data_IF_745347776024
#
_entry.id   IF_745347776024
#
_cell.length_a   1.000
_cell.length_b   1.000
_cell.length_c   1.000
_cell.angle_alpha   90.00
_cell.angle_beta   90.00
_cell.angle_gamma   90.00
#
_symmetry.space_group_name_H-M   'P 1'
#
loop_
_entity.id
_entity.type
_entity.pdbx_description
1 polymer ?
#
# COMPACT_ATOMS: atom_id res chain seq x y z
N UNK A 1 -8.51 5.74 12.65
CA UNK A 1 -8.30 6.35 13.29
C UNK A 1 -6.86 7.50 12.29
N UNK A 2 -6.86 8.79 12.86
CA UNK A 2 -5.45 9.03 12.06
C UNK A 2 -4.05 9.31 12.12
N UNK A 3 -3.16 10.14 12.37
CA UNK A 3 -1.42 10.02 12.87
C UNK A 3 -1.73 10.01 14.33
N UNK A 4 -2.96 11.03 15.18
CA UNK A 4 -3.06 11.94 16.38
C UNK A 4 -4.37 10.62 16.67
N UNK A 5 -4.46 9.42 16.73
CA UNK A 5 -5.40 8.17 17.16
C UNK A 5 -6.73 8.69 17.14
N UNK A 6 -7.22 10.07 16.31
CA UNK A 6 -8.63 10.37 16.40
C UNK A 6 -9.54 9.75 15.58
N UNK A 7 -10.38 9.68 15.43
CA UNK A 7 -11.06 8.90 14.89
C UNK A 7 -11.70 9.94 13.10
N UNK A 8 -11.15 9.21 12.02
CA UNK A 8 -11.80 9.85 11.07
C UNK A 8 -12.90 9.93 10.11
N UNK A 9 -13.47 11.09 9.52
CA UNK A 9 -14.31 10.88 8.98
C UNK A 9 -15.25 9.86 7.96
N UNK A 10 -16.30 9.47 8.07
CA UNK A 10 -16.95 8.55 6.95
C UNK A 10 -15.84 8.72 5.71
N UNK A 11 -15.63 7.82 4.84
CA UNK A 11 -15.52 8.30 3.15
C UNK A 11 -13.71 8.15 3.30
N UNK A 12 -13.24 8.91 4.46
CA UNK A 12 -11.89 9.09 4.46
C UNK A 12 -10.67 7.71 5.07
N UNK A 13 -9.83 7.30 4.47
CA UNK A 13 -9.03 6.12 4.90
C UNK A 13 -8.20 6.62 6.28
N UNK A 14 -8.57 5.52 7.50
CA UNK A 14 -8.01 5.60 9.15
C UNK A 14 -7.62 4.23 8.95
N UNK A 15 -6.19 4.42 10.06
CA UNK A 15 -6.02 2.94 10.67
C UNK A 15 -6.75 2.64 11.41
N UNK A 16 -7.44 1.33 11.00
CA UNK A 16 -8.28 0.36 12.21
C UNK A 16 -7.54 0.46 13.38
N UNK A 17 -8.14 0.81 14.53
CA UNK A 17 -8.26 0.44 16.07
C UNK A 17 -8.76 -0.73 16.76
N UNK A 18 -8.76 -1.12 17.20
CA UNK A 18 -9.79 -2.54 17.90
C UNK A 18 -9.50 -2.59 19.86
N UNK A 19 -10.09 -2.67 20.05
CA UNK A 19 -10.44 -2.95 21.73
C UNK A 19 -11.63 -3.99 21.57
N UNK A 20 -10.82 -5.02 22.28
CA UNK A 20 -12.16 -6.00 22.92
C UNK A 20 -11.30 -7.31 24.02
N UNK A 21 -12.22 -7.83 24.83
CA UNK A 21 -11.45 -8.87 25.58
C UNK A 21 -11.03 -9.62 25.21
N UNK A 22 -11.32 -10.04 23.48
CA UNK A 22 -10.91 -11.05 22.95
C UNK A 22 -9.77 -10.97 22.45
N UNK A 23 -8.77 -9.92 22.09
CA UNK A 23 -7.47 -9.79 21.86
C UNK A 23 -6.82 -10.40 22.65
N UNK A 24 -5.42 -10.65 21.99
CA UNK A 24 -4.06 -11.22 22.63
C UNK A 24 -4.27 -9.73 23.24
N UNK A 25 -2.96 -10.46 24.43
CA UNK A 25 -2.13 -9.89 25.69
C UNK A 25 -1.21 -8.84 24.99
N UNK A 26 -0.74 -9.55 23.98
CA UNK A 26 0.72 -9.29 23.26
C UNK A 26 1.56 -9.51 22.43
N UNK A 27 2.35 -9.39 21.71
CA UNK A 27 3.56 -10.12 21.39
C UNK A 27 4.81 -10.63 22.16
N UNK A 28 4.97 -11.92 21.96
CA UNK A 28 5.35 -12.57 22.99
C UNK A 28 7.07 -11.82 22.52
N UNK A 29 8.17 -11.45 24.04
CA UNK A 29 8.92 -11.07 23.90
C UNK A 29 9.61 -9.88 23.26
N UNK A 30 8.44 -8.92 22.75
CA UNK A 30 8.37 -7.58 22.12
C UNK A 30 7.97 -6.56 22.27
N UNK A 31 8.47 -5.72 23.61
CA UNK A 31 7.59 -4.86 24.30
C UNK A 31 8.07 -3.16 23.76
N UNK A 32 8.74 -3.32 22.81
CA UNK A 32 8.94 -2.09 21.92
C UNK A 32 7.70 -2.10 20.71
N UNK A 33 7.13 -3.39 20.14
CA UNK A 33 6.22 -3.31 19.34
C UNK A 33 5.09 -3.25 19.98
N UNK A 34 4.84 -3.92 21.05
CA UNK A 34 3.27 -3.76 22.18
C UNK A 34 2.95 -2.69 22.76
N UNK A 35 4.09 -1.48 23.39
CA UNK A 35 3.83 0.01 23.42
C UNK A 35 3.82 0.46 22.12
N UNK A 36 4.18 0.24 20.86
CA UNK A 36 3.71 0.98 19.61
C UNK A 36 2.07 0.65 19.44
N UNK A 37 1.76 -0.91 18.85
CA UNK A 37 0.71 -1.19 18.59
C UNK A 37 -0.72 -1.48 19.67
N UNK A 38 -0.48 -1.56 20.86
CA UNK A 38 -1.34 -1.28 22.14
C UNK A 38 -1.24 0.11 22.76
N UNK A 39 -0.75 1.21 21.79
CA UNK A 39 -1.03 2.78 22.14
C UNK A 39 -2.43 3.00 22.67
N UNK A 40 -2.78 3.69 23.81
CA UNK A 40 -3.80 4.40 24.48
C UNK A 40 -5.00 3.39 24.59
N UNK A 41 -4.52 1.83 24.47
CA UNK A 41 -5.59 0.98 24.98
C UNK A 41 -6.35 0.32 23.83
N UNK A 42 -5.85 0.69 22.45
CA UNK A 42 -6.00 0.44 21.08
C UNK A 42 -5.21 -0.54 20.58
N UNK A 43 -5.45 -1.68 19.98
CA UNK A 43 -4.65 -2.49 19.33
C UNK A 43 -4.65 -1.84 17.66
N UNK A 44 -3.70 -1.66 17.26
CA UNK A 44 -3.42 -0.98 15.72
C UNK A 44 -3.11 -1.89 14.96
N UNK A 45 -4.20 -2.03 14.14
CA UNK A 45 -3.22 -3.32 13.44
C UNK A 45 -2.54 -3.32 12.20
N UNK A 46 -1.95 -1.76 11.82
CA UNK A 46 -1.65 -1.59 10.62
C UNK A 46 -2.07 -1.75 9.57
N UNK A 47 -3.44 -1.56 9.34
CA UNK A 47 -4.26 -1.92 7.96
C UNK A 47 -5.16 -0.58 8.03
N UNK A 48 -5.28 -0.14 7.12
CA UNK A 48 -5.69 1.20 6.59
C UNK A 48 -7.47 0.92 6.22
N UNK A 49 -8.35 1.38 6.35
CA UNK A 49 -9.50 1.30 5.86
C UNK A 49 -10.76 2.54 5.41
N UNK A 50 -11.36 2.11 5.00
CA UNK A 50 -12.46 3.46 4.63
C UNK A 50 -13.61 3.48 5.26
N UNK A 51 -14.34 3.63 6.31
CA UNK A 51 -15.82 3.96 6.28
C UNK A 51 -16.90 3.89 5.26
N UNK A 52 -17.63 2.76 4.90
CA UNK A 52 -18.64 3.05 3.78
C UNK A 52 -19.66 4.08 4.61
N UNK A 53 -20.77 4.60 3.37
CA UNK A 53 -21.89 5.04 4.50
C UNK A 53 -23.01 3.85 4.83
N UNK A 54 -23.10 2.55 4.57
CA UNK A 54 -23.74 2.01 5.16
C UNK A 54 -22.94 0.88 6.38
N UNK A 55 -22.42 1.78 6.87
CA UNK A 55 -21.18 1.44 8.07
C UNK A 55 -20.40 -0.04 7.81
N UNK A 56 -20.11 -0.65 6.96
CA UNK A 56 -19.37 -1.60 6.09
C UNK A 56 -17.58 -0.80 6.16
N UNK A 57 -16.81 -1.60 6.25
CA UNK A 57 -15.33 -1.19 6.29
C UNK A 57 -14.83 -2.20 4.56
N UNK A 58 -13.99 -0.74 4.00
CA UNK A 58 -13.08 -1.13 3.06
C UNK A 58 -11.94 -0.94 2.77
N UNK A 59 -11.12 -2.27 2.97
CA UNK A 59 -9.75 -2.32 2.86
C UNK A 59 -9.20 -1.52 2.10
N UNK A 60 -8.45 -0.27 2.38
CA UNK A 60 -7.63 0.67 1.55
C UNK A 60 -6.07 0.30 1.30
N UNK A 61 -5.23 0.30 2.08
CA UNK A 61 -3.77 -0.81 2.47
C UNK A 61 -3.40 -0.72 3.09
N UNK A 62 -2.03 -1.20 3.58
CA UNK A 62 -1.56 -1.40 4.62
C UNK A 62 -0.67 -0.11 5.06
N UNK A 63 -0.82 0.39 6.63
CA UNK A 63 -0.28 1.78 6.53
C UNK A 63 1.19 2.04 6.41
N UNK A 64 2.03 0.83 6.57
CA UNK A 64 3.48 0.90 6.26
C UNK A 64 3.88 0.79 5.05
N UNK A 65 3.13 0.66 3.61
CA UNK A 65 2.94 0.77 2.67
C UNK A 65 2.51 2.20 1.51
N UNK A 66 2.22 2.96 2.78
CA UNK A 66 1.89 4.38 2.28
C UNK A 66 2.68 5.30 1.69
N UNK A 67 2.87 5.53 1.13
CA UNK A 67 3.89 6.79 0.32
C UNK A 67 3.28 8.09 0.24
N UNK A 68 4.21 8.86 1.27
CA UNK A 68 3.81 10.32 1.38
C UNK A 68 4.54 11.59 -0.04
N UNK A 69 3.47 11.84 -0.59
CA UNK A 69 4.41 12.05 -2.10
C UNK A 69 3.97 14.26 -1.59
N UNK A 70 4.60 14.85 -1.69
CA UNK A 70 4.05 16.46 -1.57
C UNK A 70 3.03 16.46 -0.52
N UNK A 71 3.31 15.83 0.59
CA UNK A 71 1.83 15.97 1.49
C UNK A 71 0.71 15.40 1.29
N UNK A 72 0.44 14.31 -0.08
CA UNK A 72 -0.65 13.70 -0.45
C UNK A 72 0.08 12.20 0.05
N UNK A 73 -1.27 11.16 0.19
CA UNK A 73 -1.40 9.97 0.81
C UNK A 73 -1.58 9.06 -0.82
N UNK A 74 -0.33 8.55 -1.09
CA UNK A 74 -0.67 7.38 -2.29
C UNK A 74 -0.74 6.02 -1.73
N UNK A 75 -1.69 5.37 -1.86
CA UNK A 75 -2.08 4.06 -1.31
C UNK A 75 -1.61 2.86 -2.51
N UNK A 76 -0.07 2.20 -2.36
CA UNK A 76 0.15 1.45 -3.71
C UNK A 76 -0.75 0.06 -4.12
N UNK A 77 -1.79 -0.14 -3.04
CA UNK A 77 -3.03 -0.90 -3.64
C UNK A 77 -4.18 -0.07 -4.41
N UNK A 78 -4.38 0.97 -4.67
CA UNK A 78 -5.00 1.41 -5.26
C UNK A 78 -4.67 1.57 -6.51
N UNK A 79 -2.95 2.03 -7.20
CA UNK A 79 -2.54 1.84 -8.55
C UNK A 79 -2.49 0.04 -8.91
N UNK A 80 -2.39 -0.73 -8.18
CA UNK A 80 -1.83 -2.23 -8.08
C UNK A 80 -3.26 -2.34 -8.60
N UNK A 81 -4.11 -2.38 -8.12
CA UNK A 81 -5.86 -2.77 -8.18
C UNK A 81 -6.18 -2.55 -9.94
N UNK A 82 -5.79 -0.97 -10.22
CA UNK A 82 -5.91 -0.79 -11.38
C UNK A 82 -4.96 -1.30 -12.71
N UNK A 83 -3.69 -2.06 -12.33
CA UNK A 83 -2.59 -2.35 -13.14
C UNK A 83 -3.09 -3.54 -13.33
N UNK A 84 -3.28 -4.27 -12.13
CA UNK A 84 -3.69 -5.59 -12.15
C UNK A 84 -5.27 -5.95 -13.03
N UNK A 85 -6.24 -4.91 -13.59
CA UNK A 85 -7.05 -5.05 -14.24
C UNK A 85 -6.93 -5.54 -15.55
N UNK A 86 -5.89 -5.11 -16.13
CA UNK A 86 -5.65 -5.55 -17.72
C UNK A 86 -4.46 -7.17 -17.76
N UNK A 87 -5.28 -8.09 -18.20
CA UNK A 87 -5.42 -9.63 -18.38
C UNK A 87 -4.18 -10.19 -19.07
N UNK A 88 -2.95 -8.94 -19.00
CA UNK A 88 -1.97 -9.29 -19.88
C UNK A 88 -1.01 -8.81 -18.49
N UNK A 89 -1.55 -8.44 -17.48
CA UNK A 89 -0.32 -8.21 -15.66
C UNK A 89 -1.16 -9.46 -15.51
N UNK A 90 0.78 -10.17 -14.94
CA UNK A 90 0.99 -10.76 -14.16
C UNK A 90 0.63 -10.84 -12.66
N UNK A 91 1.66 -10.04 -12.23
CA UNK A 91 1.90 -9.64 -11.36
C UNK A 91 1.99 -7.47 -11.24
N UNK A 92 2.21 -6.95 -9.73
CA UNK A 92 2.48 -5.75 -10.08
C UNK A 92 2.47 -5.88 -8.14
N UNK A 93 3.48 -4.70 -8.23
CA UNK A 93 3.83 -4.28 -6.69
C UNK A 93 4.23 -2.38 -6.86
N UNK A 94 3.72 -1.61 -6.36
CA UNK A 94 4.11 -0.63 -5.85
C UNK A 94 4.71 -0.11 -5.20
N UNK A 95 5.81 0.41 -5.07
CA UNK A 95 6.81 0.82 -3.84
C UNK A 95 7.10 1.84 -3.79
N UNK A 96 7.77 2.22 -2.83
CA UNK A 96 8.06 4.02 -2.67
C UNK A 96 9.35 4.16 -3.14
N UNK A 97 9.86 5.36 -3.76
CA UNK A 97 11.55 5.67 -4.06
C UNK A 97 11.42 7.16 -3.19
N UNK A 98 12.73 7.34 -2.79
CA UNK A 98 13.08 9.11 -2.49
C UNK A 98 13.16 9.49 -3.52
N UNK A 99 12.71 10.91 -2.72
CA UNK A 99 13.06 12.06 -4.39
C UNK A 99 12.38 12.99 -3.58
N UNK A 100 14.40 14.11 -3.95
CA UNK A 100 14.18 15.28 -3.51
C UNK A 100 13.07 16.64 -3.35
N UNK A 101 12.51 16.33 -4.34
CA UNK A 101 11.11 17.31 -4.50
C UNK A 101 10.06 16.81 -3.76
N UNK A 102 9.51 15.60 -3.35
CA UNK A 102 8.34 15.42 -3.13
C UNK A 102 8.22 14.34 -1.98
N UNK A 103 9.64 14.37 -1.08
CA UNK A 103 9.58 13.10 -0.05
C UNK A 103 9.89 12.18 -0.85
N UNK A 104 8.99 11.16 -1.23
CA UNK A 104 8.14 9.89 -1.38
C UNK A 104 7.86 9.83 -2.62
N UNK A 105 7.65 9.21 -3.68
CA UNK A 105 7.44 8.81 -5.23
C UNK A 105 6.78 7.50 -5.26
N UNK A 106 5.89 7.25 -6.17
CA UNK A 106 5.72 6.08 -5.73
C UNK A 106 6.33 5.48 -7.57
N UNK A 107 6.65 3.66 -7.25
CA UNK A 107 7.86 3.23 -8.77
C UNK A 107 6.96 2.18 -8.98
N UNK A 108 6.16 1.66 -9.91
CA UNK A 108 5.59 0.65 -9.84
C UNK A 108 6.83 -0.89 -10.61
N UNK A 109 6.59 -1.89 -10.38
CA UNK A 109 6.97 -3.22 -11.27
C UNK A 109 6.30 -3.79 -11.23
N UNK A 110 6.38 -4.25 -12.78
CA UNK A 110 5.46 -5.03 -13.21
C UNK A 110 5.68 -6.11 -13.92
N UNK A 111 5.03 -7.50 -13.74
CA UNK A 111 5.45 -8.70 -14.68
C UNK A 111 3.98 -9.05 -15.53
N UNK A 112 4.12 -8.68 -16.66
CA UNK A 112 2.78 -9.05 -18.15
C UNK A 112 3.50 -10.51 -18.70
N UNK A 113 2.83 -10.83 -19.41
CA UNK A 113 2.54 -11.88 -20.46
C UNK A 113 3.38 -11.51 -21.68
N UNK A 114 4.54 -12.41 -22.02
CA UNK A 114 5.01 -12.10 -23.21
C UNK A 114 5.33 -10.63 -24.02
N UNK A 115 6.09 -9.91 -22.77
CA UNK A 115 6.19 -8.40 -23.53
C UNK A 115 5.21 -8.05 -23.54
N UNK A 116 4.08 -8.22 -23.66
CA UNK A 116 2.76 -7.89 -24.30
C UNK A 116 2.23 -6.09 -24.15
N UNK A 117 3.25 -5.59 -22.99
CA UNK A 117 2.75 -4.20 -22.31
C UNK A 117 4.34 -3.69 -22.55
N UNK A 118 3.89 -1.92 -22.49
CA UNK A 118 4.80 -1.27 -23.12
C UNK A 118 4.44 -0.30 -21.49
N UNK A 119 5.07 1.01 -21.17
CA UNK A 119 5.12 1.85 -20.35
C UNK A 119 3.80 2.97 -20.96
N UNK A 120 3.79 3.11 -21.82
CA UNK A 120 2.96 3.78 -22.83
C UNK A 120 1.70 3.31 -22.34
N UNK A 121 1.00 2.23 -22.20
CA UNK A 121 0.02 1.30 -22.21
C UNK A 121 -0.34 1.58 -20.83
N UNK A 122 0.50 1.09 -20.09
CA UNK A 122 0.45 1.34 -18.13
C UNK A 122 -0.02 2.48 -17.96
N UNK A 123 0.48 3.51 -18.42
CA UNK A 123 0.02 4.99 -18.18
C UNK A 123 -1.49 5.51 -18.71
N UNK A 124 -2.15 4.95 -20.04
CA UNK A 124 -2.79 4.99 -20.69
C UNK A 124 -3.75 4.51 -19.62
N UNK A 125 -3.71 3.15 -19.41
CA UNK A 125 -4.50 2.42 -18.33
C UNK A 125 -4.62 2.90 -17.20
N UNK A 126 -3.90 3.71 -16.66
CA UNK A 126 -4.08 4.69 -15.20
C UNK A 126 -4.98 6.01 -15.60
N UNK A 127 -4.69 6.14 -17.03
CA UNK A 127 -5.41 7.47 -17.11
C UNK A 127 -6.68 7.54 -16.67
N UNK A 128 -7.19 8.72 -16.72
CA UNK A 128 -8.56 9.02 -15.82
C UNK A 128 -9.33 8.10 -14.98
N UNK A 129 -8.27 7.78 -14.34
CA UNK A 129 -9.20 6.53 -12.95
C UNK A 129 -8.38 6.69 -11.97
N UNK A 130 -7.00 7.16 -11.78
CA UNK A 130 -6.31 8.07 -10.99
C UNK A 130 -5.98 9.26 -11.22
N UNK A 131 -5.92 10.26 -9.87
CA UNK A 131 -4.96 11.34 -9.79
C UNK A 131 -3.90 11.57 -10.46
N UNK A 132 -3.73 12.30 -11.14
CA UNK A 132 -2.26 12.42 -11.86
C UNK A 132 -0.79 12.67 -10.74
N UNK A 133 -0.66 13.35 -9.60
CA UNK A 133 -0.49 13.12 -8.73
C UNK A 133 0.28 11.48 -7.66
N UNK A 134 -0.69 10.86 -8.13
CA UNK A 134 -0.73 9.45 -7.44
C UNK A 134 -0.25 8.44 -8.85
N UNK A 135 -0.04 8.83 -9.53
CA UNK A 135 0.41 7.70 -10.93
C UNK A 135 2.40 7.68 -10.78
N UNK A 136 2.56 6.55 -11.16
CA UNK A 136 4.13 5.91 -10.88
C UNK A 136 4.72 6.93 -11.53
N UNK A 137 5.91 7.15 -10.78
CA UNK A 137 7.06 8.09 -11.66
C UNK A 137 8.39 7.28 -12.21
N UNK A 138 7.85 6.11 -12.50
CA UNK A 138 8.58 5.01 -12.77
C UNK A 138 7.75 4.05 -13.00
N UNK A 139 8.45 3.22 -13.46
CA UNK A 139 7.75 1.90 -13.86
C UNK A 139 8.82 0.88 -14.75
N UNK A 140 8.63 0.27 -14.12
CA UNK A 140 9.50 -1.68 -14.79
C UNK A 140 9.07 -2.38 -14.35
N UNK A 141 9.67 -3.41 -15.83
CA UNK A 141 8.99 -4.37 -16.07
C UNK A 141 10.13 -5.69 -15.53
N UNK A 142 9.76 -6.54 -15.20
CA UNK A 142 10.67 -7.24 -14.29
C UNK A 142 9.95 -8.98 -14.52
N UNK A 143 10.74 -10.19 -14.47
CA UNK A 143 9.82 -11.63 -14.69
C UNK A 143 9.07 -11.65 -13.27
N UNK A 144 8.29 -12.45 -13.60
CA UNK A 144 7.17 -12.87 -12.29
C UNK A 144 8.12 -13.66 -11.24
N UNK A 145 9.17 -14.40 -12.05
CA UNK A 145 10.20 -15.03 -10.88
C UNK A 145 11.02 -14.37 -10.01
N UNK A 146 11.45 -12.77 -10.23
CA UNK A 146 11.96 -11.83 -10.23
C UNK A 146 11.36 -10.97 -8.85
N UNK A 147 9.89 -11.39 -8.74
CA UNK A 147 9.11 -10.57 -7.47
C UNK A 147 9.85 -11.61 -6.27
N UNK A 148 10.44 -10.60 -5.19
CA UNK A 148 10.94 -11.25 -3.98
C UNK A 148 9.75 -11.53 -3.53
N UNK A 149 9.75 -13.09 -2.97
CA UNK A 149 8.87 -13.51 -1.90
C UNK A 149 8.76 -13.93 -0.57
N UNK A 150 7.85 -14.04 0.32
CA UNK A 150 7.92 -14.66 1.49
C UNK A 150 7.79 -15.96 1.34
N UNK A 151 8.59 -16.52 2.04
CA UNK A 151 7.64 -18.31 2.91
C UNK A 151 6.61 -18.43 2.51
N UNK A 152 5.45 -17.53 2.67
CA UNK A 152 3.99 -17.65 2.55
C UNK A 152 3.66 -16.45 1.37
N UNK A 153 4.69 -16.52 0.22
CA UNK A 153 4.35 -16.22 -1.11
C UNK A 153 3.94 -14.47 -1.07
N UNK A 154 3.69 -14.03 -0.37
CA UNK A 154 3.74 -12.48 -0.29
C UNK A 154 5.15 -11.75 -0.96
N UNK A 155 4.93 -10.48 -1.61
CA UNK A 155 5.57 -9.84 -2.16
C UNK A 155 6.82 -9.17 -0.93
N UNK A 156 7.63 -9.08 -0.92
CA UNK A 156 8.62 -8.33 0.13
C UNK A 156 8.87 -7.04 -0.58
N UNK A 157 8.00 -6.04 -0.60
CA UNK A 157 8.23 -4.92 -0.96
C UNK A 157 9.57 -4.03 -0.65
N UNK A 158 10.00 -4.17 0.41
CA UNK A 158 11.44 -3.65 0.65
C UNK A 158 12.97 -4.31 0.11
N UNK A 159 12.50 -5.37 -0.30
CA UNK A 159 13.94 -5.75 -1.53
C UNK A 159 13.40 -5.62 -2.99
N UNK A 160 12.18 -4.85 -2.81
CA UNK A 160 12.33 -4.01 -4.41
C UNK A 160 12.33 -2.47 -3.95
N UNK A 161 12.24 -1.70 -2.92
CA UNK A 161 12.34 -0.67 -2.98
C UNK A 161 13.89 -0.44 -2.79
N UNK A 162 15.18 -1.70 -2.66
CA UNK A 162 17.01 -1.96 -2.22
C UNK A 162 17.18 -2.31 -3.38
N UNK A 163 16.25 -2.37 -4.79
CA UNK A 163 16.89 -1.92 -6.20
C UNK A 163 16.33 -0.83 -6.84
N UNK A 164 16.26 0.23 -6.07
CA UNK A 164 16.07 1.71 -6.80
C UNK A 164 17.27 2.64 -6.23
#
# INVERSE_FOLDING_TARGET
VDDQDREVPNGEPGEIAIRSPALFSGYWNNPQINTQDFRGGWFHMGDMFRRNPDGTLTFVDRRKYLIKSGGENIYPAELERIILSDPRVIEAAVVRQKDAQWGEVPIAFIACKENSLDVAAIEDLLNGKIARYKRPKGIQFIAEADFPRSTTGKIMRHLLEDRL
#
